data_IF_420482074071
#
_entry.id   IF_420482074071
#
_cell.length_a   1.000
_cell.length_b   1.000
_cell.length_c   1.000
_cell.angle_alpha   90.00
_cell.angle_beta   90.00
_cell.angle_gamma   90.00
#
_symmetry.space_group_name_H-M   'P 1'
#
loop_
_entity.id
_entity.type
_entity.pdbx_description
1 polymer ?
#
# COMPACT_ATOMS: atom_id res chain seq x y z
N UNK A 1 0.35 -0.17 28.42
CA UNK A 1 0.69 1.06 27.08
C UNK A 1 0.73 0.16 25.95
N UNK A 2 -0.30 0.52 24.90
CA UNK A 2 -0.61 0.15 23.99
C UNK A 2 0.86 0.85 22.72
N UNK A 3 1.29 -0.34 22.34
CA UNK A 3 2.70 -0.04 21.58
C UNK A 3 1.60 -0.14 20.11
N UNK A 4 0.77 1.09 19.96
CA UNK A 4 0.08 1.36 18.65
C UNK A 4 1.75 1.00 17.41
N UNK A 5 1.90 0.29 17.02
CA UNK A 5 3.19 -0.28 15.27
C UNK A 5 2.16 0.61 15.09
N UNK A 6 2.49 1.97 14.88
CA UNK A 6 1.81 2.98 13.27
C UNK A 6 3.19 2.99 12.47
N UNK A 7 2.83 2.43 11.67
CA UNK A 7 4.47 2.57 10.42
C UNK A 7 3.43 3.98 9.95
N UNK A 8 5.14 4.56 9.36
CA UNK A 8 4.96 5.71 8.74
C UNK A 8 5.30 5.54 7.34
N UNK A 9 4.38 6.21 6.39
CA UNK A 9 4.77 6.11 5.09
C UNK A 9 5.25 7.54 4.94
N UNK A 10 5.91 8.12 3.78
CA UNK A 10 6.43 9.39 3.33
C UNK A 10 5.56 9.39 1.79
N UNK A 11 4.80 9.53 1.87
CA UNK A 11 3.99 9.47 0.58
C UNK A 11 4.31 10.97 -0.86
N UNK A 12 5.47 10.83 -1.56
CA UNK A 12 5.63 11.80 -2.72
C UNK A 12 4.65 12.71 -3.46
N UNK A 13 4.14 13.91 -3.52
CA UNK A 13 3.09 14.90 -4.39
C UNK A 13 2.82 13.68 -5.23
N UNK A 14 3.66 13.60 -6.24
CA UNK A 14 3.12 12.47 -7.59
C UNK A 14 2.43 11.75 -7.23
N UNK A 15 3.08 10.68 -6.12
CA UNK A 15 2.52 9.63 -6.25
C UNK A 15 1.02 9.89 -5.34
N UNK A 16 1.14 11.10 -3.96
CA UNK A 16 -0.17 11.50 -3.44
C UNK A 16 -1.15 11.50 -4.55
N UNK A 17 -1.07 12.40 -5.68
CA UNK A 17 -2.13 12.96 -6.65
C UNK A 17 -2.43 11.77 -7.24
N UNK A 18 -1.43 10.60 -7.60
CA UNK A 18 -2.29 9.45 -8.47
C UNK A 18 -2.57 8.22 -7.65
N UNK A 19 -2.54 8.58 -6.40
CA UNK A 19 -3.81 7.69 -5.28
C UNK A 19 -4.80 8.52 -5.37
N UNK A 20 -5.12 9.73 -4.88
CA UNK A 20 -6.03 10.54 -4.47
C UNK A 20 -6.62 10.94 -5.61
N UNK A 21 -6.51 10.99 -6.89
CA UNK A 21 -7.11 10.78 -8.54
C UNK A 21 -8.24 9.81 -8.37
N UNK A 22 -7.59 8.74 -7.80
CA UNK A 22 -8.26 7.19 -8.04
C UNK A 22 -9.65 6.90 -6.50
N UNK A 23 -8.90 7.64 -5.35
CA UNK A 23 -9.71 7.72 -3.98
C UNK A 23 -11.02 8.80 -3.91
N UNK A 24 -12.06 8.23 -4.02
CA UNK A 24 -13.21 9.20 -3.49
C UNK A 24 -13.48 9.21 -2.15
N UNK A 25 -14.09 10.56 -1.46
CA UNK A 25 -14.63 10.54 -0.14
C UNK A 25 -15.60 9.64 0.70
N UNK A 26 -14.83 9.09 1.36
CA UNK A 26 -14.91 7.84 2.64
C UNK A 26 -14.58 6.58 1.98
N UNK A 27 -13.37 5.84 0.95
CA UNK A 27 -12.92 5.47 0.90
C UNK A 27 -11.60 5.05 1.51
N UNK A 28 -11.16 4.06 1.67
CA UNK A 28 -10.08 3.77 2.58
C UNK A 28 -8.93 2.75 1.48
N UNK A 29 -7.83 3.38 1.36
CA UNK A 29 -6.75 2.68 0.95
C UNK A 29 -6.32 1.73 2.00
N UNK A 30 -5.51 0.12 0.55
CA UNK A 30 -5.11 -0.47 1.73
C UNK A 30 -3.31 -0.69 1.02
N UNK A 31 -2.17 -1.04 1.71
CA UNK A 31 -0.87 -1.11 1.37
C UNK A 31 -1.19 -2.79 1.20
N UNK A 32 -1.14 -3.83 0.23
CA UNK A 32 -1.30 -5.10 -0.03
C UNK A 32 -0.02 -5.80 -0.59
N UNK A 33 0.45 -6.59 0.06
CA UNK A 33 0.72 -7.42 -1.18
C UNK A 33 0.37 -7.91 -2.81
N UNK A 34 0.96 -8.28 -4.28
CA UNK A 34 0.20 -8.59 -4.66
C UNK A 34 0.68 -10.31 -5.68
N UNK A 35 0.89 -10.97 -3.94
CA UNK A 35 1.44 -12.57 -5.00
C UNK A 35 1.00 -13.56 -4.87
N UNK A 36 -0.85 -13.23 -4.76
CA UNK A 36 -1.25 -14.20 -4.49
C UNK A 36 -2.09 -14.59 -3.16
N UNK A 37 -1.55 -14.42 -2.35
CA UNK A 37 -1.34 -14.40 -0.47
C UNK A 37 -2.91 -13.82 -0.07
N UNK A 38 -3.70 -12.97 -0.47
CA UNK A 38 -4.89 -11.81 -0.09
C UNK A 38 -5.65 -12.22 -1.28
N UNK A 39 -6.95 -11.84 -1.10
CA UNK A 39 -7.87 -11.63 -1.94
C UNK A 39 -8.00 -10.62 -2.55
N UNK A 40 -7.01 -9.45 -2.96
CA UNK A 40 -6.68 -8.42 -3.54
C UNK A 40 -5.79 -8.63 -4.33
N UNK A 41 -5.05 -9.82 -4.71
CA UNK A 41 -4.16 -10.39 -5.90
C UNK A 41 -4.60 -10.11 -6.73
N UNK A 42 -3.83 -9.87 -7.61
CA UNK A 42 -4.58 -10.01 -9.40
C UNK A 42 -3.40 -10.94 -9.99
N UNK A 43 -2.40 -11.09 -9.30
CA UNK A 43 -1.57 -12.47 -9.51
C UNK A 43 -2.45 -13.64 -9.21
N UNK A 44 -3.32 -14.46 -10.21
CA UNK A 44 -4.19 -15.75 -10.28
C UNK A 44 -3.46 -16.16 -11.09
N UNK A 45 -2.44 -17.18 -9.88
CA UNK A 45 -1.99 -18.16 -9.96
C UNK A 45 -0.57 -18.61 -11.20
N UNK A 46 -0.13 -17.30 -11.45
CA UNK A 46 0.79 -16.84 -11.72
C UNK A 46 2.37 -16.65 -11.33
N UNK A 47 3.11 -18.03 -10.93
CA UNK A 47 4.51 -17.56 -10.54
C UNK A 47 5.29 -16.44 -10.52
N UNK A 48 4.62 -15.17 -10.34
CA UNK A 48 5.47 -14.75 -10.50
C UNK A 48 6.42 -14.18 -9.09
N UNK A 49 7.49 -14.81 -9.08
CA UNK A 49 8.07 -14.47 -7.81
C UNK A 49 8.42 -12.78 -7.85
N UNK A 50 7.73 -12.17 -7.14
CA UNK A 50 8.26 -11.10 -6.63
C UNK A 50 7.27 -10.64 -5.89
N UNK A 51 7.81 -9.67 -4.83
CA UNK A 51 7.13 -8.85 -3.47
C UNK A 51 6.58 -8.19 -3.69
N UNK A 52 5.33 -7.94 -5.06
CA UNK A 52 5.28 -6.86 -5.74
C UNK A 52 4.21 -6.40 -4.88
N UNK A 53 4.02 -4.80 -4.83
CA UNK A 53 2.99 -4.22 -3.82
C UNK A 53 1.96 -3.71 -4.70
N UNK A 54 0.96 -3.09 -3.68
CA UNK A 54 -0.31 -2.65 -4.56
C UNK A 54 -1.14 -1.94 -3.57
N UNK A 55 -1.56 -0.71 -4.03
CA UNK A 55 -2.52 0.45 -3.31
C UNK A 55 -4.05 -0.39 -3.52
N UNK A 56 -4.86 -0.37 -2.76
CA UNK A 56 -6.09 -1.55 -2.93
C UNK A 56 -7.19 -0.57 -2.24
N UNK A 57 -7.86 0.63 -3.72
CA UNK A 57 -8.80 1.29 -2.38
C UNK A 57 -10.04 0.49 -2.22
N UNK A 58 -10.55 0.89 -1.56
CA UNK A 58 -12.18 0.21 -0.67
C UNK A 58 -13.13 1.09 -0.07
N UNK A 59 -14.35 0.85 -0.25
CA UNK A 59 -15.75 1.42 0.09
C UNK A 59 -15.24 1.42 1.55
N UNK A 60 -15.07 0.21 1.78
CA UNK A 60 -14.97 0.35 3.74
C UNK A 60 -13.58 -0.38 3.56
N UNK A 61 -13.64 -0.36 5.47
CA UNK A 61 -11.93 -0.91 6.53
C UNK A 61 -12.54 -2.64 6.08
N UNK A 62 -11.23 -3.37 5.89
CA UNK A 62 -11.19 -4.63 5.89
C UNK A 62 -10.87 -4.76 6.91
N UNK A 63 -11.61 -6.00 7.99
CA UNK A 63 -10.81 -6.14 9.28
C UNK A 63 -9.74 -7.21 9.06
N UNK A 64 -9.21 -7.83 8.01
CA UNK A 64 -7.92 -8.40 7.76
C UNK A 64 -7.12 -7.13 7.95
N UNK A 65 -7.29 -5.71 7.44
CA UNK A 65 -5.98 -4.81 7.57
C UNK A 65 -6.03 -3.81 8.79
N UNK A 66 -5.82 -4.43 10.23
CA UNK A 66 -5.96 -3.56 11.08
C UNK A 66 -5.30 -2.35 11.63
N UNK A 67 -3.58 -2.59 10.63
CA UNK A 67 -3.10 -1.97 11.38
C UNK A 67 -2.84 -0.32 10.44
N UNK A 68 -2.95 0.81 11.10
CA UNK A 68 -3.17 2.21 10.25
C UNK A 68 -1.44 2.70 9.95
N UNK A 69 -1.85 2.89 9.03
CA UNK A 69 -0.05 4.04 7.97
C UNK A 69 -0.37 5.08 7.89
N UNK A 70 0.08 5.40 9.15
CA UNK A 70 0.24 6.99 9.41
C UNK A 70 1.37 7.79 7.84
N UNK A 71 0.26 8.39 7.21
CA UNK A 71 1.04 9.33 5.62
C UNK A 71 0.81 10.85 5.53
N UNK A 72 1.85 11.26 5.09
CA UNK A 72 1.70 12.79 4.87
C UNK A 72 0.80 13.51 3.56
N UNK A 73 0.33 12.56 2.94
CA UNK A 73 -0.55 12.56 2.10
C UNK A 73 -2.09 13.22 2.82
N UNK A 74 -2.38 12.33 3.82
CA UNK A 74 -3.80 12.45 4.61
C UNK A 74 -5.22 11.29 3.77
N UNK A 75 -4.30 10.17 3.66
CA UNK A 75 -4.96 9.30 3.19
C UNK A 75 -5.32 8.49 4.08
N UNK A 76 -6.77 7.69 4.36
CA UNK A 76 -7.13 6.59 5.15
C UNK A 76 -6.07 5.12 4.81
N UNK A 77 -5.15 5.17 5.39
CA UNK A 77 -4.22 4.06 4.69
C UNK A 77 -3.94 3.02 5.38
N UNK A 78 -4.30 2.14 5.49
CA UNK A 78 -3.96 0.89 6.22
C UNK A 78 -3.46 -0.51 5.77
N UNK A 79 -2.34 -1.27 6.67
CA UNK A 79 -1.53 -2.40 5.97
C UNK A 79 -2.51 -3.52 6.99
N UNK A 80 -1.67 -4.73 6.94
CA UNK A 80 -1.74 -5.82 7.57
C UNK A 80 -0.85 -6.76 8.45
N UNK A 81 -0.86 -6.96 9.57
CA UNK A 81 0.14 -8.18 10.28
C UNK A 81 1.62 -8.55 8.87
N UNK A 82 0.66 -9.47 7.98
CA UNK A 82 1.64 -10.19 6.73
C UNK A 82 2.35 -9.42 6.39
N UNK A 83 1.81 -8.34 5.60
CA UNK A 83 2.60 -7.42 4.85
C UNK A 83 3.79 -6.42 5.60
N UNK A 84 3.30 -6.24 7.17
CA UNK A 84 4.47 -5.47 7.91
C UNK A 84 5.94 -6.54 8.46
N UNK A 85 6.13 -8.15 7.49
CA UNK A 85 7.31 -8.70 7.14
C UNK A 85 7.95 -8.34 6.50
N UNK A 86 7.70 -7.70 5.27
CA UNK A 86 8.14 -7.07 4.34
C UNK A 86 8.44 -5.24 4.34
N UNK A 87 7.65 -4.95 5.14
CA UNK A 87 7.86 -3.40 4.96
C UNK A 87 8.56 -2.97 6.39
N UNK A 88 9.45 -2.48 6.34
CA UNK A 88 10.34 -1.30 6.92
C UNK A 88 10.05 -0.34 8.19
N UNK A 89 10.53 0.48 8.39
CA UNK A 89 9.92 1.33 8.86
C UNK A 89 10.44 3.01 7.99
N UNK A 90 9.60 3.99 8.24
CA UNK A 90 10.10 5.25 7.24
C UNK A 90 10.11 5.01 5.98
N UNK A 91 8.81 4.08 5.47
CA UNK A 91 8.55 4.01 4.15
C UNK A 91 8.36 5.09 2.90
N UNK A 92 8.59 4.79 2.21
CA UNK A 92 8.83 6.04 0.92
C UNK A 92 7.90 5.77 -0.39
N UNK A 93 6.88 6.59 -0.52
CA UNK A 93 6.46 6.09 -1.91
C UNK A 93 6.22 7.47 -2.95
N UNK A 94 6.97 7.21 -3.85
CA UNK A 94 7.07 7.68 -4.85
C UNK A 94 6.89 7.40 -6.47
N UNK A 95 7.29 8.54 -7.11
CA UNK A 95 6.01 8.30 -8.58
C UNK A 95 7.14 8.59 -9.37
N UNK A 96 8.00 8.08 -10.44
CA UNK A 96 8.81 8.35 -11.26
C UNK A 96 8.55 7.63 -12.98
N UNK A 97 8.10 8.64 -13.90
CA UNK A 97 7.68 8.04 -15.33
C UNK A 97 6.35 7.55 -15.74
N UNK A 98 5.56 7.59 -14.78
CA UNK A 98 4.37 7.00 -14.46
C UNK A 98 4.37 6.19 -13.83
N UNK A 99 5.65 5.02 -13.15
CA UNK A 99 5.75 4.47 -12.60
C UNK A 99 5.75 4.64 -11.07
N UNK A 100 5.17 3.78 -9.70
CA UNK A 100 5.37 3.69 -8.69
C UNK A 100 6.09 3.20 -7.50
N UNK A 101 7.15 3.66 -7.00
CA UNK A 101 8.21 2.58 -6.53
C UNK A 101 7.76 2.79 -4.80
N UNK A 102 8.12 1.52 -4.32
CA UNK A 102 8.08 1.87 -2.89
C UNK A 102 9.90 1.80 -2.15
N UNK A 103 9.67 2.25 -1.01
CA UNK A 103 10.93 2.05 -0.64
C UNK A 103 11.15 2.39 0.94
N UNK A 104 12.05 1.54 1.28
CA UNK A 104 12.57 1.61 3.16
C UNK A 104 13.85 2.42 3.19
N UNK A 105 14.37 2.64 4.31
CA UNK A 105 15.74 2.73 4.85
C UNK A 105 16.34 1.87 4.50
N UNK A 106 16.31 0.83 4.08
CA UNK A 106 17.32 -0.31 3.33
C UNK A 106 17.19 -0.33 1.88
N UNK A 107 16.77 0.53 1.14
CA UNK A 107 16.67 0.54 -0.35
C UNK A 107 15.16 0.38 -0.78
N UNK A 108 15.07 0.79 -2.39
CA UNK A 108 13.73 -0.04 -2.95
C UNK A 108 13.38 -1.21 -2.68
N UNK A 109 11.91 -1.35 -2.01
CA UNK A 109 11.13 -2.64 -1.75
C UNK A 109 10.88 -2.66 -2.93
N UNK A 110 10.22 -2.21 -3.67
CA UNK A 110 9.35 -2.28 -5.15
C UNK A 110 9.22 -1.37 -6.33
N UNK A 111 9.41 -1.64 -7.13
CA UNK A 111 9.79 -0.64 -8.03
C UNK A 111 8.60 -0.16 -9.32
N UNK A 112 7.73 -1.13 -8.94
CA UNK A 112 6.40 -1.27 -9.91
C UNK A 112 5.05 -1.22 -9.50
N UNK A 113 5.15 -0.55 -8.20
CA UNK A 113 3.73 -0.61 -7.03
C UNK A 113 2.50 -0.32 -8.27
N UNK A 114 1.64 -0.72 -7.37
CA UNK A 114 0.14 -0.52 -8.71
C UNK A 114 -0.94 0.27 -7.40
N UNK A 115 -1.77 0.52 -8.29
CA UNK A 115 -3.05 1.18 -7.68
C UNK A 115 -3.81 0.58 -7.91
N UNK A 116 -5.10 -0.30 -7.61
CA UNK A 116 -6.03 -0.95 -8.06
C UNK A 116 -7.06 -0.12 -7.27
N UNK A 117 -8.57 -0.13 -7.86
CA UNK A 117 -9.77 0.29 -7.39
C UNK A 117 -10.30 -1.12 -6.93
N UNK A 118 -10.55 -1.63 -6.01
CA UNK A 118 -11.42 -2.62 -5.45
C UNK A 118 -12.87 -2.16 -5.62
N UNK A 119 -14.05 -2.94 -6.46
CA UNK A 119 -15.15 -2.41 -6.08
C UNK A 119 -16.00 -4.19 -6.33
N UNK A 120 -16.48 -4.72 -5.33
CA UNK A 120 -17.31 -6.00 -4.67
C UNK A 120 -18.71 -5.98 -4.75
#
# INVERSE_FOLDING_TARGET
MSNSETVKVNIKPEAADKIKGQVKDGQVVLLSLNDGSNKYSDVGGTCTVGSSFQFVILDQKDPDFTIEVENNAGLDLYTSPAEMQYLGNDLVVDEKNAAMSLADDGGVIDGAVTVNEYNK
#
